data_IF_858090174029
#
_entry.id   IF_858090174029
#
_cell.length_a   1.000
_cell.length_b   1.000
_cell.length_c   1.000
_cell.angle_alpha   90.00
_cell.angle_beta   90.00
_cell.angle_gamma   90.00
#
_symmetry.space_group_name_H-M   'P 1'
#
loop_
_entity.id
_entity.type
_entity.pdbx_description
1 polymer ?
#
# COMPACT_ATOMS: atom_id res chain seq x y z
N UNK A 1 -12.81 13.82 -51.58
CA UNK A 1 -13.15 12.41 -50.42
C UNK A 1 -12.15 12.44 -49.47
N UNK A 2 -12.36 13.01 -47.99
CA UNK A 2 -11.35 13.11 -47.28
C UNK A 2 -11.04 11.61 -46.75
N UNK A 3 -9.19 11.67 -46.36
CA UNK A 3 -9.15 10.35 -45.79
C UNK A 3 -9.82 10.64 -44.44
N UNK A 4 -10.45 8.95 -44.07
CA UNK A 4 -11.02 9.47 -42.71
C UNK A 4 -9.73 9.25 -41.82
N UNK A 5 -8.40 8.83 -41.56
CA UNK A 5 -7.00 9.12 -41.07
C UNK A 5 -6.68 10.42 -40.93
N UNK A 6 -7.02 11.39 -42.04
CA UNK A 6 -6.58 12.86 -41.83
C UNK A 6 -7.21 13.66 -40.88
N UNK A 7 -8.30 13.30 -41.05
CA UNK A 7 -9.34 14.07 -39.72
C UNK A 7 -9.44 13.62 -38.46
N UNK A 8 -8.50 12.74 -37.96
CA UNK A 8 -8.59 12.01 -36.84
C UNK A 8 -7.06 13.06 -36.37
N UNK A 9 -6.41 13.06 -36.88
CA UNK A 9 -5.14 13.97 -36.32
C UNK A 9 -5.44 15.05 -35.66
N UNK A 10 -6.05 16.24 -36.90
CA UNK A 10 -6.21 17.27 -36.55
C UNK A 10 -7.64 17.50 -35.12
N UNK A 11 -7.88 16.83 -34.43
CA UNK A 11 -8.96 17.13 -33.00
C UNK A 11 -7.99 16.75 -31.74
N UNK A 12 -8.41 17.39 -30.83
CA UNK A 12 -7.67 17.17 -29.74
C UNK A 12 -8.12 16.09 -29.06
N UNK A 13 -7.04 15.51 -28.22
CA UNK A 13 -7.33 14.35 -27.51
C UNK A 13 -6.20 14.13 -26.39
N UNK A 14 -6.48 13.20 -25.44
CA UNK A 14 -5.73 12.88 -24.56
C UNK A 14 -4.32 12.54 -24.54
N UNK A 15 -3.38 13.13 -24.16
CA UNK A 15 -1.82 12.29 -24.40
C UNK A 15 -1.18 12.41 -22.76
N UNK A 16 -0.69 11.34 -22.81
CA UNK A 16 0.16 11.17 -21.81
C UNK A 16 1.38 11.65 -21.68
N UNK A 17 2.27 12.65 -21.02
CA UNK A 17 3.17 13.03 -21.16
C UNK A 17 4.25 12.42 -20.42
N UNK A 18 5.41 12.36 -20.50
CA UNK A 18 6.84 11.27 -19.86
C UNK A 18 7.07 12.57 -18.82
N UNK A 19 6.73 11.97 -17.70
CA UNK A 19 7.03 12.61 -15.91
C UNK A 19 8.83 12.14 -15.46
N UNK A 20 9.62 11.09 -16.21
CA UNK A 20 10.51 11.05 -15.34
C UNK A 20 10.69 9.69 -15.04
N UNK A 21 11.77 9.47 -14.65
CA UNK A 21 12.20 7.76 -13.80
C UNK A 21 11.32 8.25 -12.66
N UNK A 22 11.60 9.00 -11.65
CA UNK A 22 11.81 9.20 -10.26
C UNK A 22 10.42 9.83 -9.82
N UNK A 23 9.48 10.50 -10.83
CA UNK A 23 7.66 10.16 -10.42
C UNK A 23 7.49 8.96 -10.72
N UNK A 24 7.84 8.00 -11.98
CA UNK A 24 7.66 6.48 -11.75
C UNK A 24 7.93 5.70 -10.58
N UNK A 25 8.70 6.03 -9.80
CA UNK A 25 9.39 5.20 -8.73
C UNK A 25 8.51 6.22 -7.73
N UNK A 26 8.05 7.00 -7.44
CA UNK A 26 6.89 7.77 -6.52
C UNK A 26 5.43 7.23 -6.75
N UNK A 27 5.35 6.75 -8.08
CA UNK A 27 4.05 6.39 -8.17
C UNK A 27 4.16 4.94 -7.77
N UNK A 28 5.13 4.02 -7.94
CA UNK A 28 5.13 2.91 -7.51
C UNK A 28 5.24 2.45 -5.63
N UNK A 29 5.97 3.64 -5.53
CA UNK A 29 5.62 4.03 -3.67
C UNK A 29 4.29 4.06 -3.40
N UNK A 30 3.61 5.05 -3.90
CA UNK A 30 2.20 4.66 -3.65
C UNK A 30 1.64 3.71 -3.78
N UNK A 31 1.48 2.98 -4.85
CA UNK A 31 1.09 1.97 -5.27
C UNK A 31 0.81 0.86 -4.12
N UNK A 32 2.71 0.78 -3.50
CA UNK A 32 2.92 -0.10 -2.24
C UNK A 32 2.49 -0.07 -1.09
N UNK A 33 2.59 1.43 -0.61
CA UNK A 33 2.21 2.25 0.74
C UNK A 33 0.37 1.79 1.18
N UNK A 34 -0.26 2.42 -0.10
CA UNK A 34 -1.70 1.76 -0.03
C UNK A 34 -1.96 0.56 0.77
N UNK A 35 -1.84 -0.35 0.19
CA UNK A 35 -1.72 -1.97 0.90
C UNK A 35 -1.02 -2.08 1.87
N UNK A 36 0.38 -1.67 1.93
CA UNK A 36 1.15 -1.54 3.10
C UNK A 36 0.32 -1.79 4.54
N UNK A 37 0.16 -0.08 4.45
CA UNK A 37 -1.31 0.39 5.50
C UNK A 37 -2.31 -0.31 5.59
N UNK A 38 -2.95 -0.34 4.50
CA UNK A 38 -4.00 -1.82 4.64
C UNK A 38 -4.13 -2.85 5.57
N UNK A 39 -2.71 -3.50 5.37
CA UNK A 39 -2.35 -4.73 6.40
C UNK A 39 -1.71 -4.06 7.47
N UNK A 40 -1.83 -2.82 7.90
CA UNK A 40 -1.51 -2.43 9.24
C UNK A 40 -2.58 -2.14 10.03
N UNK A 41 -3.85 -2.04 9.45
CA UNK A 41 -5.06 -2.15 9.76
C UNK A 41 -5.62 -3.30 10.09
N UNK A 42 -5.14 -4.13 9.48
CA UNK A 42 -5.59 -5.41 9.44
C UNK A 42 -5.06 -6.18 10.13
N UNK A 43 -3.78 -6.15 11.24
CA UNK A 43 -2.50 -6.51 12.03
C UNK A 43 -3.20 -5.80 13.29
N UNK A 44 -3.31 -4.72 13.32
CA UNK A 44 -3.99 -3.51 14.54
C UNK A 44 -5.34 -4.24 15.07
N UNK A 45 -6.45 -4.52 13.97
CA UNK A 45 -7.84 -5.65 14.16
C UNK A 45 -7.45 -6.45 14.81
N UNK A 46 -6.95 -7.49 14.16
CA UNK A 46 -6.17 -8.94 14.35
C UNK A 46 -5.68 -8.60 15.59
N UNK A 47 -4.84 -7.94 16.00
CA UNK A 47 -4.22 -7.99 17.51
C UNK A 47 -5.49 -7.63 18.61
N UNK A 48 -6.44 -6.83 18.60
CA UNK A 48 -7.07 -6.37 19.34
C UNK A 48 -8.15 -7.31 19.21
N UNK A 49 -8.63 -8.37 18.39
CA UNK A 49 -9.49 -9.41 18.12
C UNK A 49 -9.19 -10.59 19.52
N UNK A 50 -7.49 -10.83 18.49
CA UNK A 50 -6.83 -11.77 19.44
C UNK A 50 -6.76 -11.92 20.91
N UNK A 51 -6.58 -10.52 21.23
CA UNK A 51 -6.24 -10.33 22.60
C UNK A 51 -7.50 -9.95 23.41
N UNK A 52 -8.37 -9.46 23.39
CA UNK A 52 -9.61 -9.75 23.62
C UNK A 52 -10.06 -11.54 23.69
N UNK A 53 -10.01 -12.48 22.59
CA UNK A 53 -10.39 -13.41 22.36
C UNK A 53 -9.02 -14.30 23.43
N UNK A 54 -7.77 -13.57 23.72
CA UNK A 54 -7.09 -14.28 24.94
C UNK A 54 -7.51 -13.81 26.47
N UNK A 55 -7.58 -12.94 26.42
CA UNK A 55 -7.89 -12.21 28.11
C UNK A 55 -9.84 -13.03 28.12
N UNK A 56 -10.10 -13.99 27.28
CA UNK A 56 -11.57 -14.74 28.00
C UNK A 56 -10.68 -16.08 28.09
N UNK A 57 -9.31 -15.82 27.63
CA UNK A 57 -9.69 -17.39 28.40
C UNK A 57 -9.95 -18.64 27.11
N UNK A 58 -10.05 -17.89 25.86
CA UNK A 58 -10.90 -19.08 24.87
C UNK A 58 -9.65 -19.67 23.68
N UNK A 59 -8.47 -18.72 23.55
CA UNK A 59 -7.45 -19.41 23.25
C UNK A 59 -6.58 -20.49 23.88
N UNK A 60 -6.59 -20.61 24.77
CA UNK A 60 -6.28 -21.41 26.28
C UNK A 60 -7.13 -22.48 26.15
N UNK A 61 -8.15 -22.34 26.03
CA UNK A 61 -9.41 -23.29 26.40
C UNK A 61 -9.51 -24.49 24.91
N UNK A 62 -9.44 -23.88 24.11
CA UNK A 62 -9.37 -24.20 22.80
C UNK A 62 -7.97 -25.43 22.81
N UNK A 63 -6.51 -24.47 23.06
CA UNK A 63 -5.62 -25.29 23.16
C UNK A 63 -5.23 -26.72 24.00
N UNK A 64 -6.28 -26.16 25.78
CA UNK A 64 -6.06 -26.97 26.41
C UNK A 64 -6.59 -28.01 25.82
N UNK A 65 -7.54 -28.25 24.61
CA UNK A 65 -8.22 -29.59 24.02
C UNK A 65 -6.98 -30.68 23.68
N UNK A 66 -5.95 -29.80 22.97
CA UNK A 66 -4.45 -30.49 22.12
C UNK A 66 -3.24 -31.06 22.69
N UNK A 67 -3.11 -29.66 23.95
CA UNK A 67 -2.06 -29.86 24.61
C UNK A 67 -2.48 -29.57 26.02
N UNK A 68 -1.42 -30.17 27.24
CA UNK A 68 -1.76 -29.69 28.65
C UNK A 68 -2.39 -28.22 28.92
N UNK A 69 -2.99 -27.88 29.97
CA UNK A 69 -3.28 -26.60 30.44
C UNK A 69 -1.97 -25.46 30.46
N UNK A 70 -1.49 -26.03 30.95
CA UNK A 70 -0.29 -24.76 31.74
C UNK A 70 0.86 -24.44 30.30
N UNK A 71 0.75 -25.45 28.97
CA UNK A 71 1.25 -24.89 27.83
C UNK A 71 0.45 -24.39 26.82
N UNK A 72 -0.95 -24.84 27.08
CA UNK A 72 -2.09 -23.47 26.33
C UNK A 72 -1.60 -22.20 26.86
N UNK A 73 -1.35 -22.24 28.29
CA UNK A 73 -1.43 -20.75 28.95
C UNK A 73 -0.14 -20.03 28.61
N UNK A 74 0.87 -20.58 28.40
CA UNK A 74 2.51 -20.26 28.28
C UNK A 74 2.39 -19.53 26.40
N UNK A 75 1.19 -20.31 25.86
CA UNK A 75 1.29 -19.82 24.01
C UNK A 75 0.62 -18.81 24.53
N UNK A 76 -0.52 -18.69 25.12
CA UNK A 76 -1.39 -17.64 25.84
C UNK A 76 -0.71 -16.34 25.29
N UNK A 77 -0.20 -16.50 26.91
CA UNK A 77 0.87 -15.18 27.07
C UNK A 77 2.11 -15.05 26.42
N UNK A 78 2.60 -16.28 25.98
CA UNK A 78 3.76 -15.22 24.44
C UNK A 78 3.02 -15.24 23.78
N UNK A 79 1.41 -15.53 22.81
CA UNK A 79 1.06 -14.21 22.52
C UNK A 79 0.51 -13.10 22.89
N UNK A 80 0.16 -12.94 23.55
CA UNK A 80 0.06 -11.18 24.41
C UNK A 80 0.89 -10.72 23.94
N UNK A 81 2.30 -10.98 24.36
CA UNK A 81 3.57 -10.26 24.92
C UNK A 81 3.48 -9.79 23.60
N UNK A 82 3.77 -10.77 22.16
CA UNK A 82 3.97 -10.43 20.69
C UNK A 82 3.11 -9.15 20.56
N UNK A 83 1.69 -9.66 20.71
CA UNK A 83 0.38 -8.56 20.11
C UNK A 83 0.81 -6.96 21.21
N UNK A 84 1.57 -6.99 21.71
CA UNK A 84 1.21 -6.07 22.78
C UNK A 84 2.76 -5.50 22.26
N UNK A 85 3.74 -6.00 22.41
CA UNK A 85 4.73 -4.84 21.69
C UNK A 85 4.81 -4.77 20.03
N UNK A 86 4.26 -5.82 19.32
CA UNK A 86 3.84 -5.25 17.88
C UNK A 86 2.58 -4.07 17.19
N UNK A 87 2.00 -3.46 18.63
CA UNK A 87 1.48 -2.16 18.60
C UNK A 87 2.35 -0.93 18.20
N UNK A 88 3.93 -1.43 18.75
CA UNK A 88 4.69 -0.63 18.53
C UNK A 88 5.20 -0.29 17.17
N UNK A 89 5.78 -0.91 16.34
CA UNK A 89 5.72 -1.45 14.95
C UNK A 89 3.99 -0.94 14.24
N UNK A 90 3.33 -1.49 14.53
CA UNK A 90 2.15 -0.82 13.73
C UNK A 90 2.10 0.79 13.68
N UNK A 91 2.23 0.93 14.88
CA UNK A 91 2.62 2.69 14.80
C UNK A 91 3.08 3.54 14.18
N UNK A 92 4.65 3.02 14.74
CA UNK A 92 5.59 2.73 13.73
C UNK A 92 5.70 3.22 12.47
N UNK A 93 5.38 2.34 11.66
CA UNK A 93 5.13 1.93 9.98
C UNK A 93 3.81 2.95 9.61
N UNK A 94 3.04 2.86 10.19
CA UNK A 94 1.58 3.96 9.60
C UNK A 94 2.49 5.04 9.89
N UNK A 95 2.57 5.82 10.79
CA UNK A 95 3.56 6.96 10.36
C UNK A 95 4.34 6.90 9.12
N UNK A 96 5.47 6.15 8.98
CA UNK A 96 6.55 6.09 8.23
C UNK A 96 5.85 6.13 7.07
N UNK A 97 5.03 4.73 6.59
CA UNK A 97 3.76 4.81 5.39
C UNK A 97 2.92 6.13 5.10
N UNK A 98 2.45 7.10 5.74
CA UNK A 98 1.70 8.02 5.54
C UNK A 98 2.98 9.04 5.17
N UNK A 99 4.21 8.99 5.99
CA UNK A 99 5.33 9.93 5.27
C UNK A 99 5.83 9.91 3.71
N UNK A 100 5.97 8.47 3.69
CA UNK A 100 6.94 8.12 2.23
C UNK A 100 5.00 8.01 1.16
N UNK A 101 3.99 8.04 1.78
CA UNK A 101 2.88 8.44 0.59
C UNK A 101 3.02 10.40 0.20
N UNK A 102 3.16 10.91 1.34
CA UNK A 102 3.24 12.35 1.67
C UNK A 102 4.47 13.11 0.91
N UNK A 103 5.60 12.39 0.61
CA UNK A 103 7.11 12.86 -0.06
C UNK A 103 6.59 12.13 -1.21
N UNK A 104 6.18 11.02 -1.62
CA UNK A 104 5.91 10.39 -3.13
C UNK A 104 4.39 11.03 -3.84
N UNK A 105 3.76 12.10 -3.58
CA UNK A 105 2.88 12.75 -3.60
C UNK A 105 3.67 14.14 -4.09
N UNK A 106 4.68 14.44 -3.26
CA UNK A 106 4.95 15.91 -3.44
C UNK A 106 6.05 15.35 -4.66
N UNK A 107 7.18 14.69 -4.48
CA UNK A 107 7.44 14.09 -6.00
C UNK A 107 6.53 14.06 -7.22
N UNK A 108 5.75 13.27 -7.34
CA UNK A 108 4.56 12.96 -8.40
C UNK A 108 4.17 14.56 -8.69
N UNK A 109 3.96 15.60 -7.69
CA UNK A 109 3.56 16.79 -8.27
C UNK A 109 4.73 17.79 -8.55
N UNK A 110 5.72 17.79 -7.93
CA UNK A 110 7.22 18.95 -9.03
C UNK A 110 7.29 17.87 -10.11
N UNK A 111 7.31 16.51 -10.28
CA UNK A 111 7.74 16.25 -11.66
C UNK A 111 6.74 16.16 -12.60
N UNK A 112 5.70 16.04 -12.65
CA UNK A 112 4.63 15.93 -13.53
C UNK A 112 4.31 17.61 -13.66
N UNK A 113 4.62 18.41 -12.79
CA UNK A 113 4.18 19.58 -13.47
C UNK A 113 5.69 20.25 -13.59
N UNK A 114 6.69 19.64 -14.25
CA UNK A 114 7.87 20.06 -14.79
C UNK A 114 7.96 19.65 -15.99
N UNK A 115 7.23 18.18 -15.83
CA UNK A 115 7.28 18.00 -17.60
C UNK A 115 5.90 18.37 -18.46
N UNK A 116 4.76 19.15 -17.77
CA UNK A 116 3.39 19.28 -18.33
C UNK A 116 4.00 20.84 -18.98
N UNK A 117 5.05 21.06 -18.02
CA UNK A 117 5.39 22.64 -18.64
C UNK A 117 6.54 22.61 -19.81
N UNK A 118 7.44 21.68 -20.10
CA UNK A 118 8.04 21.49 -20.73
C UNK A 118 7.36 21.26 -22.19
N UNK A 119 6.28 20.22 -21.71
CA UNK A 119 5.30 20.19 -23.11
C UNK A 119 4.52 20.56 -23.57
N UNK A 120 4.30 22.10 -22.39
CA UNK A 120 3.82 23.33 -23.00
C UNK A 120 4.81 23.84 -23.61
N UNK A 121 5.66 23.97 -23.29
CA UNK A 121 6.83 25.06 -23.96
C UNK A 121 6.91 24.52 -26.27
N UNK A 122 7.03 22.97 -25.64
CA UNK A 122 7.02 22.36 -26.90
C UNK A 122 6.06 21.43 -27.93
N UNK A 123 5.37 21.49 -26.97
CA UNK A 123 3.84 20.42 -27.70
C UNK A 123 2.80 20.76 -28.47
N UNK A 124 2.52 20.13 -29.18
CA UNK A 124 0.73 20.06 -29.98
C UNK A 124 -0.01 20.82 -28.97
N UNK A 125 -0.77 22.12 -29.66
CA UNK A 125 -2.08 21.95 -28.72
C UNK A 125 -3.55 20.86 -28.70
N UNK A 126 -2.55 20.40 -30.04
CA UNK A 126 -4.52 18.99 -30.21
C UNK A 126 -3.86 17.71 -29.16
N UNK A 127 -2.90 17.86 -28.77
CA UNK A 127 -2.12 16.67 -27.40
C UNK A 127 -2.83 17.42 -25.68
N UNK A 128 -3.62 17.16 -25.62
CA UNK A 128 -4.16 17.16 -24.17
C UNK A 128 -3.47 16.83 -23.02
N UNK A 129 -2.81 17.05 -21.96
CA UNK A 129 -2.10 16.30 -20.88
C UNK A 129 -4.32 15.69 -20.34
N UNK A 130 -3.83 14.29 -19.76
CA UNK A 130 -4.64 13.53 -19.09
C UNK A 130 -5.48 13.99 -17.56
N UNK A 131 -6.64 13.83 -17.43
CA UNK A 131 -6.83 14.32 -15.86
C UNK A 131 -6.43 14.56 -15.02
N UNK A 132 -5.44 13.04 -15.30
CA UNK A 132 -4.90 12.05 -13.75
C UNK A 132 -3.19 12.98 -13.67
N UNK A 133 -2.93 13.20 -14.80
CA UNK A 133 -1.81 14.56 -14.84
C UNK A 133 -1.54 15.85 -14.61
N UNK A 134 -3.07 16.38 -15.30
CA UNK A 134 -3.33 17.67 -14.58
C UNK A 134 -3.60 17.78 -13.08
N UNK A 135 -4.25 16.75 -12.29
CA UNK A 135 -4.66 17.16 -10.74
C UNK A 135 -3.40 17.36 -10.48
N UNK A 136 -2.36 17.04 -10.38
CA UNK A 136 -0.86 17.18 -9.38
C UNK A 136 -1.03 18.95 -9.50
N UNK A 137 -0.91 19.36 -10.90
CA UNK A 137 -0.81 20.94 -10.95
C UNK A 137 -2.10 21.96 -10.52
N UNK A 138 -3.48 21.40 -10.93
CA UNK A 138 -4.36 22.13 -10.57
C UNK A 138 -4.62 21.82 -8.81
N UNK A 139 -4.42 21.31 -8.46
CA UNK A 139 -4.58 21.23 -6.77
C UNK A 139 -3.81 21.62 -5.97
N UNK A 140 -4.29 22.14 -4.83
CA UNK A 140 -3.37 23.32 -4.09
C UNK A 140 -1.91 22.35 -4.02
N UNK A 141 -0.93 23.20 -3.84
CA UNK A 141 0.49 22.84 -3.33
C UNK A 141 0.79 21.78 -2.05
N UNK A 142 1.65 20.84 -1.92
CA UNK A 142 2.04 20.20 -0.73
C UNK A 142 0.69 19.45 -0.63
N UNK A 143 -0.44 19.22 -0.28
CA UNK A 143 -1.33 19.15 -0.16
C UNK A 143 -1.45 17.81 0.99
N UNK A 144 -1.00 16.74 0.00
CA UNK A 144 -0.10 15.29 1.15
C UNK A 144 0.43 15.73 2.18
N UNK A 145 1.24 16.39 1.93
CA UNK A 145 2.09 16.62 3.13
C UNK A 145 1.49 17.86 4.08
N UNK A 146 0.63 18.67 3.86
CA UNK A 146 -0.10 19.05 4.70
C UNK A 146 -0.77 18.30 5.70
N UNK A 147 -1.55 17.31 4.99
CA UNK A 147 -2.49 16.53 5.82
C UNK A 147 -1.87 15.80 6.58
N UNK A 148 -0.25 15.53 6.04
CA UNK A 148 0.41 14.23 7.34
C UNK A 148 0.56 15.49 8.24
N UNK A 149 1.43 16.78 8.14
CA UNK A 149 1.20 17.56 8.92
C UNK A 149 0.58 17.86 9.66
N UNK A 150 -0.86 18.01 9.43
CA UNK A 150 -2.13 18.29 9.85
C UNK A 150 -2.60 16.90 11.20
N UNK A 151 -2.42 15.85 10.62
CA UNK A 151 -1.87 14.22 11.73
C UNK A 151 -1.19 14.71 12.51
N UNK A 152 -0.15 14.85 12.06
CA UNK A 152 1.21 14.77 12.92
C UNK A 152 0.58 15.71 13.99
N UNK A 153 0.03 16.80 13.90
CA UNK A 153 -0.01 17.81 14.90
C UNK A 153 -1.40 17.32 16.09
N UNK A 154 -2.39 16.86 15.48
CA UNK A 154 -3.27 15.99 16.43
C UNK A 154 -2.76 14.88 17.18
N UNK A 155 -2.29 13.91 16.26
CA UNK A 155 -1.63 13.14 17.26
C UNK A 155 -0.32 13.22 18.02
N UNK A 156 0.56 14.32 17.56
CA UNK A 156 1.32 14.47 18.45
C UNK A 156 0.83 15.78 19.77
N UNK A 157 -0.29 16.61 19.47
CA UNK A 157 -0.90 16.93 20.61
C UNK A 157 -1.74 16.71 21.58
N UNK A 158 -2.11 14.79 21.13
CA UNK A 158 -2.26 14.45 22.23
C UNK A 158 -1.03 13.86 23.40
N UNK A 159 -0.23 13.05 22.13
CA UNK A 159 0.87 12.39 22.98
C UNK A 159 1.33 13.94 23.81
N UNK A 160 1.63 15.07 23.23
CA UNK A 160 2.45 16.09 24.19
C UNK A 160 1.55 16.58 25.68
N UNK A 161 -0.26 16.04 25.41
CA UNK A 161 -1.06 16.27 26.79
C UNK A 161 -0.27 14.97 27.87
N UNK A 162 -0.53 13.83 27.06
CA UNK A 162 0.49 12.72 27.54
C UNK A 162 1.43 12.91 28.79
N UNK A 163 3.14 13.15 27.87
CA UNK A 163 4.18 13.49 28.34
C UNK A 163 3.95 14.74 29.54
N UNK A 164 3.03 15.47 29.10
CA UNK A 164 3.23 16.85 30.25
C UNK A 164 2.32 16.44 31.25
N UNK A 165 1.81 15.69 31.54
CA UNK A 165 0.55 14.61 32.68
C UNK A 165 1.84 14.07 33.30
N UNK A 166 2.55 13.14 32.68
CA UNK A 166 3.01 12.27 33.19
C UNK A 166 4.62 12.67 34.13
N UNK A 167 5.16 14.23 33.06
CA UNK A 167 6.10 14.73 33.67
C UNK A 167 5.65 15.48 35.06
N UNK A 168 4.32 15.96 34.67
CA UNK A 168 3.91 16.75 36.52
C UNK A 168 3.43 14.97 37.31
N UNK A 169 2.98 14.42 37.40
CA UNK A 169 3.13 13.14 37.97
C UNK A 169 3.72 12.49 38.60
N UNK A 170 4.67 12.33 37.63
CA UNK A 170 5.85 11.77 38.14
C UNK A 170 7.78 12.42 38.35
N UNK A 171 6.93 13.85 38.65
CA UNK A 171 7.88 14.88 38.69
C UNK A 171 8.97 14.71 37.56
N UNK A 172 8.82 14.28 36.28
CA UNK A 172 9.83 13.79 35.35
C UNK A 172 10.37 14.93 34.70
N UNK A 173 12.05 15.34 34.66
CA UNK A 173 12.31 16.24 34.13
C UNK A 173 12.64 15.94 32.80
N UNK A 174 12.57 14.26 32.47
CA UNK A 174 12.93 13.50 30.94
C UNK A 174 11.12 13.49 30.48
N UNK A 175 10.40 13.55 31.36
CA UNK A 175 8.67 13.69 30.46
C UNK A 175 8.50 15.48 29.97
N UNK A 176 9.37 16.56 30.82
CA UNK A 176 9.17 17.55 29.91
C UNK A 176 10.32 18.03 28.84
N UNK A 177 11.01 17.36 28.82
CA UNK A 177 11.98 17.20 27.35
C UNK A 177 11.58 16.39 26.40
N UNK A 178 10.60 15.36 26.61
CA UNK A 178 9.80 14.74 25.62
C UNK A 178 9.07 15.32 25.02
N UNK A 179 8.05 16.32 25.76
CA UNK A 179 7.13 16.88 25.98
C UNK A 179 7.42 17.74 24.71
N UNK A 180 8.79 18.59 25.14
CA UNK A 180 9.15 20.02 24.77
C UNK A 180 9.17 19.74 23.23
N UNK A 181 9.81 18.11 22.42
CA UNK A 181 10.66 17.94 21.65
C UNK A 181 9.37 17.64 20.93
N UNK A 182 8.67 16.83 21.07
CA UNK A 182 6.95 16.60 20.50
C UNK A 182 6.19 17.66 20.18
N UNK A 183 6.00 18.61 21.10
CA UNK A 183 5.63 19.88 20.64
C UNK A 183 6.67 21.13 19.35
N UNK A 184 7.91 20.57 19.37
CA UNK A 184 8.72 21.78 18.63
C UNK A 184 8.33 20.96 17.63
N UNK A 185 8.87 19.51 17.52
CA UNK A 185 8.78 18.43 16.06
C UNK A 185 7.24 19.32 15.12
N UNK A 186 6.32 19.01 15.84
CA UNK A 186 5.13 18.62 15.23
C UNK A 186 4.58 20.28 14.76
N UNK A 187 4.69 21.56 15.57
CA UNK A 187 4.76 22.54 15.25
C UNK A 187 5.97 23.11 13.80
N UNK A 188 7.07 23.07 13.95
CA UNK A 188 8.33 23.46 13.34
C UNK A 188 7.52 22.50 11.80
N UNK A 189 7.29 21.24 11.92
CA UNK A 189 6.71 20.83 10.49
C UNK A 189 5.77 21.16 10.07
N UNK A 190 4.15 21.44 11.15
CA UNK A 190 3.50 22.77 10.50
C UNK A 190 3.69 23.74 9.71
N UNK A 191 4.82 24.59 10.88
CA UNK A 191 5.09 25.77 10.05
C UNK A 191 6.50 25.90 8.83
N UNK A 192 6.61 24.65 9.09
CA UNK A 192 7.47 24.53 7.67
C UNK A 192 6.89 24.19 6.57
N UNK A 193 5.86 23.55 6.52
CA UNK A 193 5.06 22.71 5.55
C UNK A 193 4.22 23.88 4.80
N UNK A 194 3.35 24.81 5.86
CA UNK A 194 2.59 26.05 5.41
C UNK A 194 3.87 27.32 4.79
N UNK A 195 4.92 27.47 5.38
CA UNK A 195 5.65 28.36 4.65
C UNK A 195 6.30 27.77 3.20
N UNK A 196 6.57 26.47 3.11
CA UNK A 196 7.03 26.01 1.59
C UNK A 196 5.67 26.29 0.56
N UNK A 197 4.53 25.90 1.35
CA UNK A 197 3.75 25.93 0.51
C UNK A 197 3.56 27.18 -0.34
N UNK A 198 3.04 28.71 0.62
CA UNK A 198 2.65 29.63 0.14
C UNK A 198 3.92 30.21 -0.78
N UNK A 199 5.55 29.65 -0.96
CA UNK A 199 6.47 29.73 -1.27
C UNK A 199 6.06 29.06 -2.95
N UNK A 200 5.44 27.84 -2.76
CA UNK A 200 5.12 27.29 -4.32
C UNK A 200 3.77 27.55 -5.13
N UNK A 201 3.21 28.48 -4.42
CA UNK A 201 1.45 28.85 -4.78
C UNK A 201 1.82 29.92 -5.74
N UNK A 202 3.17 30.21 -5.53
CA UNK A 202 3.30 31.79 -6.72
C UNK A 202 4.14 31.15 -7.68
N UNK A 203 4.71 30.38 -7.59
CA UNK A 203 5.21 29.66 -8.95
C UNK A 203 4.51 28.53 -9.47
N UNK A 204 3.26 27.86 -8.62
CA UNK A 204 2.52 26.42 -9.34
C UNK A 204 1.45 27.44 -10.17
N UNK A 205 1.14 29.05 -9.22
CA UNK A 205 0.01 29.81 -10.22
C UNK A 205 0.65 30.05 -11.64
N UNK A 206 2.26 30.55 -11.63
CA UNK A 206 2.43 30.97 -13.20
C UNK A 206 2.62 29.92 -13.99
N UNK A 207 2.71 28.64 -13.90
CA UNK A 207 2.66 27.81 -14.28
C UNK A 207 1.18 26.81 -14.81
N UNK A 208 0.52 27.31 -14.23
CA UNK A 208 -1.12 26.93 -14.40
C UNK A 208 -1.40 28.02 -15.41
N UNK A 209 -0.97 29.32 -15.24
CA UNK A 209 -1.29 30.37 -15.96
C UNK A 209 -0.50 30.20 -17.89
N UNK A 210 0.68 29.17 -17.78
CA UNK A 210 1.11 29.25 -18.59
C UNK A 210 0.47 27.95 -19.41
N UNK A 211 0.69 27.04 -18.91
CA UNK A 211 -0.44 25.45 -19.09
C UNK A 211 -1.23 25.90 -19.79
N UNK A 212 -2.08 26.72 -19.13
CA UNK A 212 -3.80 26.97 -19.24
C UNK A 212 -3.65 28.28 -21.49
N UNK A 213 -2.54 28.45 -21.03
CA UNK A 213 -2.27 29.52 -22.60
C UNK A 213 -1.57 28.79 -23.55
N UNK A 214 -1.00 27.08 -23.43
CA UNK A 214 -1.05 26.32 -24.60
C UNK A 214 -2.63 25.50 -24.84
N UNK A 215 -2.87 24.98 -23.88
CA UNK A 215 -3.97 24.02 -24.07
C UNK A 215 -5.51 24.71 -23.54
N UNK A 216 -6.22 25.45 -24.22
CA UNK A 216 -7.01 26.39 -23.76
C UNK A 216 -8.40 25.31 -23.38
N UNK A 217 -9.53 25.86 -22.89
CA UNK A 217 -10.22 24.98 -22.25
C UNK A 217 -11.20 24.71 -22.85
N UNK A 218 -11.08 25.16 -24.10
CA UNK A 218 -12.01 24.79 -25.51
C UNK A 218 -11.34 22.83 -25.93
N UNK A 219 -9.83 23.18 -26.05
CA UNK A 219 -9.49 22.20 -26.63
C UNK A 219 -9.76 20.63 -25.69
N UNK A 220 -10.29 21.24 -23.93
CA UNK A 220 -9.98 20.31 -23.24
C UNK A 220 -11.49 20.04 -23.40
N UNK A 221 -12.73 20.57 -23.51
CA UNK A 221 -13.87 20.88 -23.26
C UNK A 221 -14.18 20.07 -24.66
N UNK A 222 -13.53 19.85 -25.91
CA UNK A 222 -13.32 18.99 -26.82
C UNK A 222 -13.47 17.79 -26.36
N UNK A 223 -12.54 17.34 -25.96
CA UNK A 223 -11.91 15.78 -25.55
C UNK A 223 -12.68 15.59 -24.54
N UNK A 224 -13.57 16.37 -23.36
CA UNK A 224 -14.12 15.85 -22.45
C UNK A 224 -15.57 15.66 -22.77
N UNK A 225 -16.19 16.31 -24.01
CA UNK A 225 -17.52 16.16 -24.65
C UNK A 225 -17.30 14.54 -25.66
N UNK A 226 -16.64 14.51 -26.07
CA UNK A 226 -16.06 12.99 -26.55
C UNK A 226 -16.37 11.81 -25.59
N UNK A 227 -15.06 12.31 -24.81
CA UNK A 227 -15.35 11.31 -23.43
C UNK A 227 -16.94 11.17 -22.77
N UNK A 228 -17.65 12.27 -22.53
CA UNK A 228 -18.90 11.98 -22.44
C UNK A 228 -20.00 11.47 -23.41
N UNK A 229 -19.60 10.95 -24.53
CA UNK A 229 -20.97 10.10 -25.08
C UNK A 229 -20.53 8.42 -24.56
N UNK A 230 -22.09 8.35 -23.97
CA UNK A 230 -22.30 7.67 -23.51
C UNK A 230 -21.98 6.07 -24.09
N UNK A 231 -21.04 5.53 -23.18
CA UNK A 231 -21.57 3.55 -24.24
C UNK A 231 -22.49 2.72 -24.53
N UNK A 232 -22.79 3.04 -25.86
CA UNK A 232 -24.15 2.41 -26.15
C UNK A 232 -23.98 0.71 -25.70
N UNK A 233 -24.39 0.35 -24.42
CA UNK A 233 -25.12 -0.83 -24.77
C UNK A 233 -23.87 -2.50 -23.72
N UNK A 234 -22.79 -1.84 -23.63
CA UNK A 234 -22.30 -3.29 -22.94
C UNK A 234 -22.69 -3.26 -21.32
N UNK A 235 -23.27 -3.92 -21.03
CA UNK A 235 -23.29 -4.75 -19.74
C UNK A 235 -22.35 -4.77 -18.90
N UNK A 236 -21.73 -4.43 -17.45
CA UNK A 236 -20.90 -5.00 -17.00
C UNK A 236 -20.47 -6.81 -16.68
N UNK A 237 -21.49 -7.50 -16.82
CA UNK A 237 -21.09 -8.98 -17.18
C UNK A 237 -20.08 -9.47 -18.41
N UNK A 238 -19.94 -8.56 -19.62
CA UNK A 238 -18.88 -8.74 -20.41
C UNK A 238 -17.73 -8.56 -19.77
N UNK A 239 -17.02 -8.24 -18.91
CA UNK A 239 -15.61 -7.94 -18.49
C UNK A 239 -15.42 -9.95 -18.68
N UNK A 240 -16.13 -10.54 -17.83
CA UNK A 240 -15.72 -11.78 -17.67
C UNK A 240 -15.88 -12.47 -18.96
N UNK A 241 -16.42 -12.56 -19.63
CA UNK A 241 -16.44 -12.88 -20.62
C UNK A 241 -15.08 -12.10 -22.26
N UNK A 242 -14.78 -11.07 -21.72
CA UNK A 242 -13.78 -10.77 -22.26
C UNK A 242 -12.31 -11.63 -21.96
N UNK A 243 -11.38 -11.68 -22.95
CA UNK A 243 -10.22 -12.44 -22.71
C UNK A 243 -9.76 -12.15 -21.87
N UNK A 244 -8.86 -13.16 -20.45
CA UNK A 244 -8.53 -13.09 -19.36
C UNK A 244 -9.60 -12.30 -18.47
N UNK A 245 -10.07 -11.79 -18.58
CA UNK A 245 -11.55 -11.73 -17.68
C UNK A 245 -11.46 -12.56 -16.20
N UNK A 246 -11.66 -14.05 -16.68
CA UNK A 246 -11.69 -14.98 -15.82
C UNK A 246 -10.30 -15.03 -14.81
N UNK A 247 -8.95 -14.73 -15.37
CA UNK A 247 -8.18 -15.00 -15.16
C UNK A 247 -7.53 -14.24 -13.62
N UNK A 248 -7.92 -12.81 -14.36
CA UNK A 248 -7.79 -11.31 -13.17
C UNK A 248 -9.07 -11.80 -12.02
N UNK A 249 -10.23 -12.74 -12.41
CA UNK A 249 -11.25 -12.54 -11.03
C UNK A 249 -10.63 -13.84 -10.17
N UNK A 250 -9.92 -14.72 -10.72
CA UNK A 250 -8.86 -15.85 -10.29
C UNK A 250 -7.84 -15.50 -9.00
N UNK A 251 -7.11 -14.70 -10.04
CA UNK A 251 -5.88 -14.29 -9.11
C UNK A 251 -6.28 -12.91 -8.24
N UNK A 252 -7.72 -12.11 -8.24
CA UNK A 252 -7.84 -11.14 -7.04
C UNK A 252 -8.32 -12.66 -5.76
N UNK A 253 -8.99 -13.69 -5.72
CA UNK A 253 -9.50 -14.42 -4.75
C UNK A 253 -8.45 -15.06 -4.50
N UNK A 254 -7.45 -15.23 -4.99
CA UNK A 254 -5.78 -16.04 -4.72
C UNK A 254 -4.99 -15.14 -4.00
N UNK A 255 -4.93 -14.04 -4.08
CA UNK A 255 -4.14 -12.82 -3.40
C UNK A 255 -4.85 -12.65 -1.81
N UNK A 256 -5.86 -12.84 -1.39
CA UNK A 256 -6.63 -12.59 -0.04
C UNK A 256 -6.16 -14.04 0.87
N UNK A 257 -6.15 -14.97 0.20
CA UNK A 257 -6.11 -16.55 1.12
C UNK A 257 -4.28 -16.59 1.75
N UNK A 258 -3.56 -15.75 1.22
CA UNK A 258 -2.49 -15.73 2.01
C UNK A 258 -2.07 -14.90 3.29
N UNK A 259 -2.94 -13.71 3.21
CA UNK A 259 -3.13 -13.34 4.54
C UNK A 259 -3.40 -14.18 5.86
N UNK A 260 -4.89 -14.84 5.44
CA UNK A 260 -5.10 -16.07 6.20
C UNK A 260 -4.52 -16.89 6.81
N UNK A 261 -3.65 -17.67 5.97
CA UNK A 261 -2.57 -18.50 5.71
C UNK A 261 -1.10 -17.77 6.75
N UNK A 262 -0.70 -16.95 6.16
CA UNK A 262 0.10 -15.98 7.28
C UNK A 262 -0.30 -16.01 9.01
N UNK A 263 -0.83 -15.60 9.14
CA UNK A 263 -1.42 -15.82 10.52
C UNK A 263 -1.78 -17.11 10.94
N UNK A 264 -1.86 -18.37 10.56
CA UNK A 264 -1.91 -19.26 10.93
C UNK A 264 -0.95 -20.23 11.00
N UNK A 265 0.37 -19.71 9.80
CA UNK A 265 1.49 -20.10 10.23
C UNK A 265 2.39 -19.48 11.76
N UNK A 266 2.21 -17.96 11.91
CA UNK A 266 2.78 -17.08 12.80
C UNK A 266 2.17 -17.99 14.32
N UNK A 267 0.77 -18.81 14.22
CA UNK A 267 -0.05 -19.17 15.57
C UNK A 267 1.03 -20.86 15.34
N UNK A 268 0.82 -21.77 14.63
CA UNK A 268 1.82 -22.31 14.30
C UNK A 268 3.04 -22.36 15.13
N UNK A 269 3.93 -21.58 14.84
CA UNK A 269 5.16 -21.23 15.32
C UNK A 269 4.95 -21.25 17.10
N UNK A 270 4.50 -20.38 17.14
CA UNK A 270 3.91 -20.15 18.87
C UNK A 270 3.60 -21.25 19.35
N UNK A 271 3.10 -22.55 18.56
CA UNK A 271 2.67 -23.43 19.17
C UNK A 271 3.89 -24.23 19.21
N UNK A 272 4.98 -24.55 18.47
CA UNK A 272 6.01 -25.00 18.20
C UNK A 272 6.97 -24.63 19.17
N UNK A 273 7.27 -23.94 19.56
CA UNK A 273 7.74 -22.89 20.40
C UNK A 273 7.57 -23.18 21.95
N UNK A 274 5.93 -23.15 22.21
CA UNK A 274 5.60 -23.92 23.75
C UNK A 274 5.90 -25.36 24.04
N UNK A 275 5.45 -26.29 22.77
CA UNK A 275 6.20 -27.44 22.89
C UNK A 275 7.64 -27.70 22.90
N UNK A 276 8.45 -26.62 22.40
CA UNK A 276 10.16 -27.29 22.55
C UNK A 276 10.83 -26.91 23.81
N UNK A 277 10.26 -25.58 24.25
CA UNK A 277 10.69 -25.52 25.80
C UNK A 277 9.78 -25.35 26.96
N UNK A 278 8.85 -26.93 27.46
CA UNK A 278 8.07 -27.20 28.44
C UNK A 278 8.11 -26.54 29.90
N UNK A 279 7.58 -25.78 29.94
CA UNK A 279 8.07 -24.69 31.66
C UNK A 279 8.70 -23.91 31.18
N UNK A 280 9.16 -23.04 30.39
CA UNK A 280 9.27 -21.28 29.78
C UNK A 280 8.31 -20.89 30.49
N UNK A 281 8.75 -20.09 31.94
CA UNK A 281 7.75 -19.33 32.18
C UNK A 281 8.04 -17.51 31.60
N UNK A 282 6.90 -16.53 32.07
CA UNK A 282 7.08 -14.95 31.85
C UNK A 282 8.93 -15.41 32.63
N UNK A 283 9.52 -15.98 33.45
CA UNK A 283 10.36 -15.48 34.32
C UNK A 283 11.65 -16.34 34.28
N UNK A 284 11.57 -17.54 33.68
CA UNK A 284 12.50 -18.76 33.41
C UNK A 284 12.32 -19.59 31.60
N UNK A 285 13.45 -19.63 31.26
CA UNK A 285 13.43 -20.56 29.93
C UNK A 285 13.85 -21.90 30.55
N UNK A 286 12.63 -22.14 30.82
CA UNK A 286 13.08 -24.23 31.03
C UNK A 286 13.88 -24.79 29.53
N UNK A 287 15.03 -25.76 30.24
CA UNK A 287 16.06 -26.04 29.36
C UNK A 287 14.78 -26.54 28.16
N UNK A 288 15.58 -26.81 26.96
CA UNK A 288 14.47 -27.56 25.74
C UNK A 288 14.11 -28.99 26.17
N UNK A 289 13.00 -29.26 25.88
CA UNK A 289 12.87 -30.60 26.05
C UNK A 289 13.16 -31.33 25.42
N UNK A 290 13.83 -32.38 25.73
CA UNK A 290 14.59 -33.71 25.11
C UNK A 290 13.18 -34.22 24.59
N UNK A 291 12.07 -34.45 23.35
CA UNK A 291 11.39 -35.30 23.09
C UNK A 291 11.67 -36.81 22.56
N UNK A 292 10.98 -38.26 22.96
CA UNK A 292 11.47 -39.13 22.25
C UNK A 292 11.72 -38.61 20.64
N UNK A 293 12.01 -39.63 19.78
CA UNK A 293 12.54 -39.89 18.70
C UNK A 293 11.18 -39.39 17.69
N UNK A 294 10.06 -39.72 18.42
CA UNK A 294 8.57 -39.37 17.42
C UNK A 294 8.17 -38.32 17.97
N UNK A 295 8.10 -37.10 19.06
CA UNK A 295 7.80 -36.40 19.71
C UNK A 295 8.69 -34.99 18.86
N UNK A 296 9.92 -35.48 18.74
CA UNK A 296 11.06 -34.25 18.03
C UNK A 296 10.88 -34.46 16.61
N UNK A 297 10.53 -35.36 16.08
CA UNK A 297 10.18 -35.72 14.30
C UNK A 297 8.15 -34.53 14.57
N UNK A 298 7.38 -34.67 15.31
CA UNK A 298 6.49 -33.94 15.19
C UNK A 298 6.54 -32.42 15.56
N UNK A 299 7.46 -31.69 16.53
CA UNK A 299 7.56 -30.75 16.71
C UNK A 299 9.11 -29.96 15.45
N UNK A 300 9.99 -30.98 14.74
CA UNK A 300 10.37 -31.04 13.48
C UNK A 300 9.09 -30.84 12.53
N UNK A 301 7.84 -31.38 12.32
CA UNK A 301 7.01 -31.64 11.77
C UNK A 301 6.40 -30.19 11.87
N UNK A 302 6.33 -29.61 12.67
CA UNK A 302 5.27 -27.86 12.74
C UNK A 302 5.92 -27.16 11.92
N UNK A 303 7.65 -26.95 12.23
CA UNK A 303 8.75 -26.16 11.30
C UNK A 303 8.44 -26.45 9.93
N UNK A 304 8.77 -27.71 9.45
CA UNK A 304 7.99 -28.32 7.91
C UNK A 304 6.58 -27.57 7.29
N UNK A 305 5.69 -27.78 8.46
CA UNK A 305 4.56 -27.04 8.15
C UNK A 305 4.67 -25.63 8.00
N UNK A 306 4.92 -25.26 8.76
CA UNK A 306 5.13 -23.52 8.97
C UNK A 306 5.73 -23.10 7.49
N UNK A 307 7.10 -23.92 7.13
CA UNK A 307 7.85 -23.55 6.13
C UNK A 307 6.90 -24.13 4.61
N UNK A 308 6.08 -25.26 4.87
CA UNK A 308 5.29 -25.05 3.60
C UNK A 308 4.35 -24.69 3.61
N UNK A 309 3.80 -23.58 4.88
CA UNK A 309 2.65 -22.90 4.34
C UNK A 309 3.05 -21.54 3.48
N UNK A 310 4.37 -21.00 4.11
CA UNK A 310 5.12 -19.42 3.65
C UNK A 310 5.17 -19.93 2.05
N UNK A 311 5.65 -21.17 2.00
CA UNK A 311 6.19 -21.45 0.42
C UNK A 311 4.85 -21.74 -0.28
N UNK A 312 3.82 -22.12 -0.02
CA UNK A 312 2.68 -22.11 -0.29
C UNK A 312 1.76 -20.50 -0.57
N UNK A 313 1.71 -20.18 0.61
CA UNK A 313 1.49 -18.19 0.39
C UNK A 313 2.49 -17.73 -0.72
N UNK A 314 4.05 -18.17 -0.72
CA UNK A 314 4.61 -17.46 -1.96
C UNK A 314 3.97 -17.80 -3.24
N UNK A 315 3.72 -19.27 -3.26
CA UNK A 315 3.61 -19.81 -4.61
C UNK A 315 2.29 -19.21 -4.83
N UNK A 316 0.85 -19.11 -3.55
CA UNK A 316 0.17 -18.56 -4.48
C UNK A 316 0.26 -17.11 -4.84
N UNK A 317 1.02 -15.93 -3.99
CA UNK A 317 1.15 -14.75 -4.56
C UNK A 317 1.69 -14.99 -6.21
N UNK A 318 2.89 -15.49 -5.91
CA UNK A 318 3.65 -16.19 -7.67
C UNK A 318 2.29 -16.32 -8.35
N UNK A 319 1.44 -17.40 -7.99
CA UNK A 319 0.58 -18.01 -9.19
C UNK A 319 -0.49 -16.69 -9.29
N UNK A 320 -1.01 -15.81 -8.48
CA UNK A 320 -1.78 -14.91 -8.94
C UNK A 320 -1.14 -13.56 -9.90
N UNK A 321 -0.21 -13.28 -9.87
CA UNK A 321 0.90 -12.58 -10.14
C UNK A 321 1.07 -12.34 -11.49
N UNK A 322 1.13 -13.98 -11.41
CA UNK A 322 1.39 -14.83 -12.87
C UNK A 322 -0.12 -15.19 -13.84
N UNK A 323 -1.27 -15.28 -13.11
CA UNK A 323 -2.47 -15.36 -13.85
C UNK A 323 -3.11 -13.49 -14.21
N UNK A 324 -2.65 -13.24 -13.33
CA UNK A 324 -3.16 -11.68 -13.61
C UNK A 324 -2.20 -10.63 -14.91
N UNK A 325 -1.06 -11.32 -15.24
CA UNK A 325 -0.37 -10.86 -15.31
C UNK A 325 -0.63 -12.00 -16.72
N UNK A 326 -0.39 -12.70 -17.03
CA UNK A 326 -1.31 -13.35 -18.48
C UNK A 326 -2.88 -13.29 -18.82
N UNK A 327 -3.74 -12.70 -17.68
CA UNK A 327 -4.70 -12.10 -18.14
C UNK A 327 -4.84 -10.53 -18.68
N UNK A 328 -3.65 -9.76 -17.96
CA UNK A 328 -3.34 -8.35 -18.43
C UNK A 328 -3.13 -8.33 -20.25
N UNK A 329 -1.72 -9.42 -20.32
CA UNK A 329 -1.47 -9.71 -21.46
C UNK A 329 -1.85 -9.98 -22.73
N UNK A 330 -3.20 -10.70 -22.28
CA UNK A 330 -3.90 -11.46 -23.36
C UNK A 330 -4.86 -10.07 -23.55
N UNK A 331 -5.25 -9.32 -22.57
CA UNK A 331 -6.41 -8.43 -23.11
C UNK A 331 -5.41 -7.19 -23.54
N UNK A 332 -4.34 -6.54 -23.26
CA UNK A 332 -3.66 -6.01 -24.10
C UNK A 332 -3.63 -6.67 -25.46
N UNK A 333 -3.06 -7.32 -25.78
CA UNK A 333 -3.42 -8.13 -27.08
C UNK A 333 -4.53 -7.66 -27.91
N UNK A 334 -5.71 -8.18 -27.35
CA UNK A 334 -7.08 -7.76 -27.63
C UNK A 334 -7.56 -6.50 -27.86
N UNK A 335 -6.81 -5.31 -27.23
CA UNK A 335 -6.90 -4.09 -27.40
C UNK A 335 -6.06 -3.42 -28.57
N UNK A 336 -4.86 -3.84 -28.30
CA UNK A 336 -4.13 -3.52 -29.61
C UNK A 336 -4.78 -3.76 -30.48
N UNK A 337 -5.11 -5.48 -31.20
CA UNK A 337 -5.56 -5.84 -32.22
C UNK A 337 -6.76 -4.83 -32.94
N UNK A 338 -7.78 -4.29 -31.58
CA UNK A 338 -8.74 -4.16 -31.97
C UNK A 338 -8.83 -2.59 -32.27
N UNK A 339 -7.62 -2.06 -31.37
CA UNK A 339 -7.12 -0.36 -31.87
C UNK A 339 -6.44 -0.55 -33.13
N UNK A 340 -5.83 -1.34 -33.45
CA UNK A 340 -5.36 -1.09 -35.05
C UNK A 340 -6.64 -1.53 -36.20
N UNK A 341 -7.65 -2.06 -35.99
CA UNK A 341 -9.28 -2.00 -36.99
C UNK A 341 -9.88 -1.00 -37.07
N UNK A 342 -9.82 -0.54 -37.28
CA UNK A 342 -11.10 1.39 -38.04
C UNK A 342 -12.07 0.64 -37.45
N UNK A 343 -12.94 -0.35 -37.79
CA UNK A 343 -14.34 -0.53 -37.97
C UNK A 343 -14.35 -1.26 -36.62
N UNK A 344 -13.70 -1.69 -35.77
CA UNK A 344 -13.68 -2.30 -34.58
C UNK A 344 -14.33 -1.29 -33.52
N UNK A 345 -16.03 -1.94 -32.76
CA UNK A 345 -16.45 -1.58 -31.88
C UNK A 345 -15.26 -1.00 -30.65
N UNK A 346 -15.99 0.14 -29.75
CA UNK A 346 -15.78 0.58 -28.38
C UNK A 346 -15.59 -0.73 -27.58
N UNK A 347 -14.75 -1.06 -26.79
CA UNK A 347 -14.59 -1.93 -25.96
C UNK A 347 -15.22 -1.75 -25.12
N UNK A 348 -15.51 -2.42 -23.63
CA UNK A 348 -16.20 -1.94 -22.32
C UNK A 348 -15.46 -1.15 -21.34
N UNK A 349 -16.07 -0.33 -20.88
CA UNK A 349 -16.00 0.94 -20.30
C UNK A 349 -14.92 0.67 -19.73
N UNK A 350 -15.10 -0.25 -18.08
CA UNK A 350 -14.21 -0.53 -17.16
C UNK A 350 -12.97 -1.58 -17.63
N UNK A 351 -12.98 -1.98 -18.89
CA UNK A 351 -11.81 -2.56 -19.77
C UNK A 351 -10.69 -1.18 -20.11
N UNK A 352 -11.57 -0.81 -20.90
CA UNK A 352 -10.78 0.98 -21.19
C UNK A 352 -10.36 1.57 -19.90
N UNK A 353 -10.78 1.70 -18.98
CA UNK A 353 -10.68 2.26 -17.51
C UNK A 353 -9.26 1.06 -16.93
N UNK A 354 -9.69 0.12 -17.45
CA UNK A 354 -8.36 -0.98 -16.78
C UNK A 354 -7.36 -0.04 -17.85
N UNK A 355 -6.87 -0.07 -18.44
CA UNK A 355 -5.59 -0.11 -19.16
C UNK A 355 -5.35 1.30 -20.12
N UNK A 356 -6.29 2.47 -20.11
CA UNK A 356 -6.20 3.82 -20.29
C UNK A 356 -5.52 4.49 -19.42
N UNK A 357 -5.68 4.34 -18.03
CA UNK A 357 -4.78 5.12 -16.83
C UNK A 357 -3.74 4.42 -16.05
N UNK A 358 -3.18 5.04 -15.53
CA UNK A 358 -1.54 3.95 -14.16
C UNK A 358 -2.38 3.04 -13.55
N UNK A 359 -2.38 2.01 -13.83
CA UNK A 359 -2.33 1.05 -12.78
C UNK A 359 -1.24 0.41 -12.10
N UNK A 360 -1.67 0.34 -10.86
CA UNK A 360 -0.93 -0.65 -9.81
C UNK A 360 -1.34 -1.76 -10.01
N UNK A 361 0.32 -2.76 -10.35
CA UNK A 361 0.14 -4.07 -10.42
C UNK A 361 -0.39 -4.83 -9.54
N UNK A 362 -1.12 -5.47 -9.40
CA UNK A 362 -1.82 -6.90 -8.51
C UNK A 362 -0.97 -6.87 -7.74
N UNK A 363 0.33 -8.32 -8.61
CA UNK A 363 1.49 -9.14 -7.68
C UNK A 363 1.99 -6.94 -6.65
N UNK A 364 2.05 -6.25 -6.61
CA UNK A 364 2.55 -5.46 -6.17
C UNK A 364 2.02 -4.89 -4.90
N UNK A 365 0.55 -4.77 -5.34
CA UNK A 365 -0.24 -4.77 -4.19
C UNK A 365 -0.53 -5.73 -3.07
N UNK A 366 0.00 -7.01 -3.64
CA UNK A 366 -0.83 -8.13 -2.76
C UNK A 366 1.04 -8.41 -1.82
N UNK A 367 2.03 -7.99 -2.28
CA UNK A 367 3.43 -8.11 -2.11
C UNK A 367 3.50 -6.84 -0.55
N UNK A 368 3.02 -5.31 -0.96
CA UNK A 368 2.89 -4.61 0.11
C UNK A 368 2.24 -5.38 0.77
N UNK A 369 1.06 -5.72 0.62
CA UNK A 369 -0.15 -6.10 1.79
C UNK A 369 0.64 -6.99 2.72
N UNK A 370 1.46 -7.94 2.19
CA UNK A 370 1.99 -8.96 2.97
C UNK A 370 3.22 -8.34 3.98
N UNK A 371 4.25 -7.71 3.03
CA UNK A 371 5.32 -6.80 3.61
C UNK A 371 4.45 -5.97 4.72
N UNK A 372 3.47 -5.31 4.90
CA UNK A 372 2.77 -4.94 6.10
C UNK A 372 2.82 -5.92 7.05
N UNK A 373 2.19 -6.81 6.96
CA UNK A 373 2.37 -8.02 8.02
C UNK A 373 3.47 -8.80 8.81
N UNK A 374 4.03 -8.77 7.72
CA UNK A 374 5.67 -10.11 7.86
C UNK A 374 6.14 -8.35 8.81
N UNK A 375 6.02 -7.22 8.45
CA UNK A 375 7.14 -6.01 9.24
C UNK A 375 6.80 -6.12 10.52
N UNK A 376 5.32 -5.64 10.44
CA UNK A 376 4.66 -6.31 12.34
C UNK A 376 5.25 -6.85 13.05
N UNK A 377 5.00 -7.92 12.91
CA UNK A 377 4.95 -9.02 13.62
C UNK A 377 6.40 -10.16 13.30
N UNK A 378 7.15 -9.41 12.55
CA UNK A 378 8.58 -9.69 12.40
C UNK A 378 9.24 -8.57 13.33
N UNK A 379 9.27 -7.66 13.15
CA UNK A 379 9.42 -6.28 14.08
C UNK A 379 9.04 -6.51 15.37
N UNK A 380 8.26 -7.35 15.65
CA UNK A 380 8.34 -7.11 17.01
C UNK A 380 8.36 -8.79 17.83
N UNK A 381 9.21 -9.67 16.94
CA UNK A 381 9.75 -10.70 17.60
C UNK A 381 11.33 -10.20 17.41
N UNK A 382 11.59 -9.60 16.66
CA UNK A 382 13.33 -8.84 16.70
C UNK A 382 13.18 -7.83 17.75
N UNK A 383 12.22 -7.21 18.01
CA UNK A 383 12.67 -6.34 19.50
C UNK A 383 12.11 -7.16 20.86
N UNK A 384 11.28 -8.20 20.60
CA UNK A 384 11.43 -9.23 22.18
C UNK A 384 12.58 -9.95 21.82
N UNK A 385 13.32 -10.83 21.09
CA UNK A 385 14.23 -11.59 20.60
C UNK A 385 15.57 -10.55 20.82
N UNK A 386 16.08 -9.27 21.00
CA UNK A 386 17.24 -8.71 20.75
C UNK A 386 17.46 -8.05 21.70
N UNK A 387 16.63 -7.24 22.55
CA UNK A 387 16.52 -5.80 23.17
C UNK A 387 15.82 -6.84 24.65
N UNK A 388 17.04 -6.53 26.07
CA UNK A 388 16.69 -6.46 27.27
C UNK A 388 15.28 -5.43 27.40
N UNK A 389 14.35 -6.01 27.35
CA UNK A 389 13.03 -4.86 27.37
C UNK A 389 12.48 -5.01 28.61
N UNK A 390 13.24 -6.35 29.94
CA UNK A 390 13.12 -5.91 31.27
C UNK A 390 13.25 -4.96 32.37
N UNK A 391 14.41 -4.06 30.92
CA UNK A 391 13.94 -2.40 32.09
C UNK A 391 13.28 -1.71 31.36
N UNK A 392 12.34 -1.85 30.56
CA UNK A 392 11.29 -1.48 29.76
C UNK A 392 10.03 -1.42 30.51
N UNK A 393 9.62 -2.64 30.91
CA UNK A 393 8.46 -3.08 31.32
C UNK A 393 8.52 -4.41 32.18
N UNK A 394 8.49 -4.95 33.64
CA UNK A 394 8.63 -6.34 33.83
C UNK A 394 7.88 -7.41 33.35
N UNK A 395 6.87 -7.12 32.61
CA UNK A 395 6.23 -7.79 31.89
C UNK A 395 6.75 -8.45 30.61
N UNK A 396 8.20 -7.59 29.88
CA UNK A 396 8.82 -8.32 29.12
C UNK A 396 10.04 -8.95 29.39
N UNK A 397 10.28 -8.85 31.00
CA UNK A 397 11.50 -10.16 31.68
C UNK A 397 11.74 -11.31 30.65
N UNK A 398 12.63 -11.57 30.71
CA UNK A 398 13.17 -13.44 29.85
C UNK A 398 12.66 -13.38 28.21
N UNK A 399 12.36 -12.34 27.39
CA UNK A 399 11.70 -12.09 26.57
C UNK A 399 13.05 -12.55 25.66
N UNK A 400 14.34 -11.78 25.83
CA UNK A 400 15.07 -11.94 25.09
C UNK A 400 15.83 -14.00 24.66
N UNK A 401 15.38 -14.54 25.73
CA UNK A 401 15.50 -16.07 26.10
C UNK A 401 14.62 -16.56 25.37
N UNK A 402 13.72 -16.35 25.29
CA UNK A 402 11.58 -16.89 24.60
C UNK A 402 12.33 -16.62 23.21
N UNK A 403 12.62 -15.33 22.69
CA UNK A 403 12.38 -15.29 21.16
C UNK A 403 13.96 -15.12 20.46
N UNK A 404 14.74 -15.11 21.40
CA UNK A 404 16.50 -14.78 20.82
C UNK A 404 16.21 -15.61 19.37
N UNK A 405 16.18 -17.09 19.51
CA UNK A 405 16.27 -17.98 18.30
C UNK A 405 15.47 -17.64 16.89
N UNK A 406 14.40 -16.65 16.93
CA UNK A 406 13.66 -16.25 15.98
C UNK A 406 14.14 -14.73 15.51
N UNK A 407 14.95 -13.98 15.84
CA UNK A 407 15.83 -12.92 15.46
C UNK A 407 15.99 -13.25 14.17
N UNK A 408 16.83 -14.06 13.70
CA UNK A 408 17.56 -14.32 12.60
C UNK A 408 16.52 -14.78 11.30
N UNK A 409 15.26 -15.68 11.54
CA UNK A 409 14.32 -15.95 10.80
C UNK A 409 13.55 -14.61 10.85
N UNK A 410 13.65 -14.06 11.64
CA UNK A 410 12.34 -12.92 11.26
C UNK A 410 13.21 -11.76 10.45
N UNK A 411 14.38 -11.56 10.90
CA UNK A 411 15.60 -10.81 9.82
C UNK A 411 15.03 -11.17 8.76
N UNK A 412 15.57 -12.44 8.40
CA UNK A 412 15.28 -12.99 7.05
C UNK A 412 13.97 -12.76 6.31
N UNK A 413 13.12 -12.91 6.80
CA UNK A 413 11.55 -12.90 6.37
C UNK A 413 11.26 -11.23 6.24
N UNK A 414 11.73 -10.58 6.82
CA UNK A 414 11.40 -8.82 6.52
C UNK A 414 12.23 -9.00 5.40
N UNK A 415 13.25 -9.00 5.26
CA UNK A 415 14.63 -8.68 3.82
C UNK A 415 14.28 -9.08 3.40
N UNK A 416 13.44 -10.47 3.01
CA UNK A 416 13.21 -11.38 1.95
C UNK A 416 11.57 -10.39 1.42
N UNK A 417 11.01 -10.20 2.35
CA UNK A 417 9.74 -9.03 2.16
C UNK A 417 9.67 -7.82 1.15
N UNK A 418 10.83 -6.96 1.91
CA UNK A 418 10.93 -5.94 1.59
C UNK A 418 12.33 -5.93 -0.12
N UNK A 419 12.56 -6.75 0.10
CA UNK A 419 13.48 -7.14 -1.44
C UNK A 419 12.39 -7.49 -2.43
N UNK A 420 11.28 -8.37 -2.47
CA UNK A 420 10.53 -8.73 -3.39
C UNK A 420 9.48 -7.91 -3.67
N UNK A 421 8.54 -6.61 -2.61
CA UNK A 421 8.61 -5.37 -3.23
C UNK A 421 9.36 -4.37 -3.79
N UNK A 422 10.67 -4.44 -3.04
CA UNK A 422 11.34 -3.67 -4.67
C UNK A 422 11.25 -4.12 -5.42
N UNK A 423 11.46 -5.42 -5.95
CA UNK A 423 11.61 -5.79 -7.46
C UNK A 423 10.00 -5.91 -7.98
N UNK A 424 9.16 -5.87 -7.37
CA UNK A 424 7.82 -5.76 -7.83
C UNK A 424 7.57 -4.14 -7.90
N UNK A 425 8.92 -2.89 -7.56
CA UNK A 425 8.17 -1.56 -7.62
C UNK A 425 9.08 -1.33 -8.98
N UNK A 426 10.28 -1.96 -9.51
CA UNK A 426 11.34 -1.91 -10.40
C UNK A 426 10.18 -2.65 -11.78
N UNK A 427 9.50 -3.81 -12.09
CA UNK A 427 8.00 -3.94 -12.55
C UNK A 427 7.58 -3.40 -12.93
N UNK A 428 6.66 -2.44 -12.11
CA UNK A 428 6.22 -1.62 -11.72
C UNK A 428 6.51 -0.51 -13.01
N UNK A 429 7.27 0.73 -12.67
CA UNK A 429 7.95 1.44 -13.37
C UNK A 429 8.63 0.78 -14.78
N UNK A 430 9.13 -0.22 -14.84
CA UNK A 430 9.24 -1.07 -15.99
C UNK A 430 7.63 -0.81 -17.18
N UNK A 431 7.23 -1.70 -16.84
CA UNK A 431 5.66 -1.62 -17.39
C UNK A 431 5.16 -0.41 -17.31
N UNK A 432 5.10 0.71 -16.55
CA UNK A 432 4.09 1.83 -16.90
C UNK A 432 4.91 2.60 -17.85
N UNK A 433 6.19 2.98 -17.84
CA UNK A 433 6.99 3.42 -19.07
C UNK A 433 7.12 2.44 -20.27
N UNK A 434 6.66 1.27 -20.65
CA UNK A 434 6.68 0.56 -21.39
C UNK A 434 5.54 0.36 -22.41
N UNK A 435 4.09 0.66 -21.20
CA UNK A 435 3.04 0.31 -22.25
C UNK A 435 2.25 1.71 -21.94
N UNK A 436 2.81 2.72 -22.16
CA UNK A 436 2.92 4.20 -21.84
C UNK A 436 2.19 4.58 -23.41
N UNK A 437 3.03 4.07 -24.20
CA UNK A 437 2.31 4.12 -26.11
C UNK A 437 1.14 3.92 -26.08
N UNK A 438 0.83 2.73 -25.86
CA UNK A 438 -0.05 1.85 -25.90
C UNK A 438 -1.47 2.58 -25.15
N UNK A 439 -1.27 3.40 -23.93
CA UNK A 439 -2.14 3.79 -23.06
C UNK A 439 -2.57 5.02 -23.58
N UNK A 440 -1.48 5.82 -24.57
CA UNK A 440 -1.88 6.78 -25.96
C UNK A 440 -2.71 6.61 -26.80
N UNK A 441 -2.36 5.34 -27.30
CA UNK A 441 -3.02 5.11 -28.50
C UNK A 441 -4.93 4.76 -27.97
N UNK A 442 -4.62 3.90 -26.86
CA UNK A 442 -6.13 3.65 -26.43
C UNK A 442 -6.96 5.02 -26.32
N UNK A 443 -6.32 6.18 -25.48
CA UNK A 443 -6.98 7.82 -25.39
C UNK A 443 -7.22 8.08 -26.31
N UNK A 444 -6.09 8.25 -27.62
CA UNK A 444 -6.54 8.49 -29.00
C UNK A 444 -7.66 8.40 -29.47
N UNK A 445 -7.81 6.94 -29.67
CA UNK A 445 -9.00 6.14 -30.41
C UNK A 445 -10.04 6.15 -29.30
N UNK A 446 -10.17 5.43 -27.83
CA UNK A 446 -11.40 5.85 -27.51
C UNK A 446 -11.36 6.65 -26.20
N UNK A 447 -11.53 8.16 -26.48
CA UNK A 447 -11.01 8.68 -24.88
C UNK A 447 -12.36 8.70 -24.05
N UNK A 448 -11.69 8.77 -22.59
CA UNK A 448 -12.75 7.98 -21.56
C UNK A 448 -12.56 8.98 -20.68
N UNK A 449 -14.00 9.62 -19.80
CA UNK A 449 -13.64 10.26 -18.26
C UNK A 449 -12.98 9.58 -17.19
N UNK A 450 -12.12 10.15 -17.17
CA UNK A 450 -11.60 9.24 -15.96
C UNK A 450 -12.52 9.24 -14.61
N UNK A 451 -12.54 8.56 -13.61
CA UNK A 451 -13.19 8.50 -12.42
C UNK A 451 -13.00 9.39 -11.77
N UNK A 452 -13.74 10.68 -10.91
CA UNK A 452 -14.00 11.48 -9.58
C UNK A 452 -12.91 12.51 -10.27
N UNK A 453 -12.67 13.00 -11.61
CA UNK A 453 -11.98 14.44 -11.82
C UNK A 453 -13.25 14.83 -12.55
N UNK A 454 -14.08 15.92 -11.91
CA UNK A 454 -14.58 16.92 -12.98
C UNK A 454 -16.36 16.61 -12.09
N UNK A 455 -16.55 16.11 -10.94
CA UNK A 455 -17.54 15.55 -11.13
C UNK A 455 -17.96 16.98 -10.18
N UNK A 456 -17.49 17.45 -9.13
CA UNK A 456 -17.70 18.50 -8.35
C UNK A 456 -18.05 19.80 -9.29
N UNK A 457 -17.52 20.06 -10.23
CA UNK A 457 -17.95 21.36 -11.05
C UNK A 457 -18.92 20.91 -11.91
N UNK A 458 -19.18 19.96 -12.53
CA UNK A 458 -20.58 19.49 -13.03
C UNK A 458 -21.86 19.66 -12.28
N UNK A 459 -21.56 18.67 -11.11
CA UNK A 459 -22.39 18.90 -10.36
C UNK A 459 -23.30 19.84 -9.27
N UNK A 460 -22.14 20.39 -9.49
CA UNK A 460 -22.60 22.34 -8.45
C UNK A 460 -23.15 23.11 -9.94
N UNK A 461 -22.53 22.82 -10.70
CA UNK A 461 -23.52 23.49 -12.48
C UNK A 461 -24.62 22.90 -12.73
N UNK A 462 -25.08 21.32 -12.33
CA UNK A 462 -26.31 21.19 -12.45
C UNK A 462 -27.01 20.90 -11.51
N UNK A 463 -27.10 21.60 -10.26
CA UNK A 463 -28.27 21.92 -9.51
C UNK A 463 -28.17 23.28 -8.89
N UNK A 464 -27.60 23.62 -10.28
CA UNK A 464 -27.79 25.60 -10.38
C UNK A 464 -29.25 25.96 -11.06
N UNK A 465 -29.71 24.96 -11.91
CA UNK A 465 -30.82 25.23 -12.55
C UNK A 465 -32.13 25.08 -11.73
#
# INVERSE_FOLDING_TARGET
MNNPGESARDEAHWYEYAVGMWAEWAYAVRFVMVPFLGALVVSFVSMIVIGVVGEEGVITDVLARWIPLYRAQEVSDNLDLLLRISFLPVVAFAYLGFLAIALAETVIEARVSKALFAAADDGDPHLVPPPSQMWPVEGEPLEAMRIFAKANLWVGGVAFAMLVLFAVVEESAMGWLAAFVVAAYTLGLWVGVNKLRSRLAVRQQRWQEQVAARWPEDAENVVRARAAKKPTSVRDGDIEEAPGGRLRAHARTLVLLPGALALIAVFLMQIGLAVRHPGSSKYELADAAEYDAVGETLLGGIWWIMLAVVVVCVLMIVASAVLAQAGTSAMERWLRERAADPMASRPPYKVLLGFSERQGLPALKGMGFVAGLVSVFGTGLVLLGSLDMGGFADIYSGSDQIFGAYVAPALGLIGAALLLVLICMGLQVWQTVSEREFRNLLRERWPIRPPGVGQRKSDEAGNAK
#
